data_IF_398314394772
#
_entry.id   IF_398314394772
#
_cell.length_a   1.000
_cell.length_b   1.000
_cell.length_c   1.000
_cell.angle_alpha   90.00
_cell.angle_beta   90.00
_cell.angle_gamma   90.00
#
_symmetry.space_group_name_H-M   'P 1'
#
loop_
_entity.id
_entity.type
_entity.pdbx_description
1 polymer ?
#
# COMPACT_ATOMS: atom_id res chain seq x y z
N UNK A 1 -8.26 11.80 6.23
CA UNK A 1 -7.01 11.28 6.16
C UNK A 1 -5.89 11.87 7.25
N UNK A 2 -4.91 13.24 6.53
CA UNK A 2 -4.36 14.26 6.97
C UNK A 2 -5.15 15.13 7.88
N UNK A 3 -5.89 15.48 7.83
CA UNK A 3 -6.74 16.27 9.04
C UNK A 3 -7.01 15.44 10.44
N UNK A 4 -7.35 14.19 10.58
CA UNK A 4 -7.11 13.41 11.65
C UNK A 4 -5.63 13.29 12.03
N UNK A 5 -5.00 12.66 11.45
CA UNK A 5 -3.62 13.06 11.78
C UNK A 5 -3.00 13.85 12.69
N UNK A 6 -3.14 15.39 11.95
CA UNK A 6 -3.29 16.16 12.76
C UNK A 6 -3.89 16.39 13.88
N UNK A 7 -5.47 16.25 13.81
CA UNK A 7 -6.08 16.27 15.36
C UNK A 7 -5.61 15.37 16.45
N UNK A 8 -5.07 13.91 15.91
CA UNK A 8 -4.05 13.18 16.80
C UNK A 8 -2.75 13.31 17.20
N UNK A 9 -2.37 14.47 16.68
CA UNK A 9 -0.66 14.73 17.19
C UNK A 9 -0.09 15.11 16.85
N UNK A 10 -0.08 14.55 15.05
CA UNK A 10 0.74 14.30 14.11
C UNK A 10 1.29 15.84 13.57
N UNK A 11 2.74 16.02 13.73
CA UNK A 11 3.09 17.30 13.45
C UNK A 11 3.00 17.65 11.81
N UNK A 12 2.17 18.64 11.17
CA UNK A 12 1.82 18.82 9.63
C UNK A 12 3.04 18.35 9.09
N UNK A 13 4.34 19.06 9.59
CA UNK A 13 5.71 18.88 8.72
C UNK A 13 5.69 17.33 8.40
N UNK A 14 5.21 16.32 8.91
CA UNK A 14 5.89 14.96 9.23
C UNK A 14 4.86 14.54 8.50
N UNK A 15 3.66 15.03 7.83
CA UNK A 15 2.78 14.45 6.98
C UNK A 15 2.91 14.91 5.58
N UNK A 16 3.50 13.64 4.75
CA UNK A 16 3.98 14.30 3.60
C UNK A 16 2.47 13.55 2.71
N UNK A 17 1.88 14.44 1.73
CA UNK A 17 0.55 14.07 0.80
C UNK A 17 0.77 14.07 -0.60
N UNK A 18 0.76 12.73 -0.77
CA UNK A 18 0.71 12.77 -2.39
C UNK A 18 -1.22 12.58 -2.81
N UNK A 19 -1.50 13.78 -3.93
CA UNK A 19 -2.49 13.97 -4.39
C UNK A 19 -2.88 13.39 -5.80
N UNK A 20 -1.89 13.48 -6.64
CA UNK A 20 -2.08 13.32 -7.87
C UNK A 20 -1.95 12.29 -8.79
N UNK A 21 -1.27 11.08 -7.86
CA UNK A 21 -1.02 10.21 -9.33
C UNK A 21 -2.15 8.62 -9.01
N UNK A 22 -2.86 8.52 -10.17
CA UNK A 22 -3.85 7.71 -10.20
C UNK A 22 -3.19 6.18 -10.44
N UNK A 23 -2.50 5.98 -10.73
CA UNK A 23 -0.97 5.00 -10.57
C UNK A 23 -0.22 4.71 -9.13
N UNK A 24 -0.85 3.67 -8.64
CA UNK A 24 0.05 2.65 -7.58
C UNK A 24 2.15 3.11 -7.69
N UNK A 25 2.45 2.85 -8.84
CA UNK A 25 3.79 2.64 -9.09
C UNK A 25 4.09 4.31 -9.19
N UNK A 26 3.63 5.44 -9.54
CA UNK A 26 4.17 7.11 -9.51
C UNK A 26 4.05 7.41 -7.85
N UNK A 27 2.98 6.60 -7.19
CA UNK A 27 2.93 6.77 -5.29
C UNK A 27 4.02 5.71 -5.23
N UNK A 28 4.88 4.79 -5.42
CA UNK A 28 5.85 4.43 -5.16
C UNK A 28 7.08 5.10 -5.49
N UNK A 29 6.98 5.71 -6.15
CA UNK A 29 8.44 6.23 -6.86
C UNK A 29 8.59 7.44 -6.12
N UNK A 30 7.32 8.09 -6.07
CA UNK A 30 7.31 9.66 -5.09
C UNK A 30 7.90 9.11 -3.62
N UNK A 31 6.90 8.36 -2.80
CA UNK A 31 7.71 7.82 -2.06
C UNK A 31 8.80 7.84 -1.69
N UNK A 32 9.92 6.83 -2.52
CA UNK A 32 11.00 6.64 -2.52
C UNK A 32 11.78 7.68 -2.48
N UNK A 33 11.50 8.93 -3.18
CA UNK A 33 11.84 9.86 -3.03
C UNK A 33 12.03 10.46 -1.75
N UNK A 34 10.81 10.31 -1.10
CA UNK A 34 11.00 11.03 0.30
C UNK A 34 11.75 10.37 1.49
N UNK A 35 11.84 8.86 1.12
CA UNK A 35 12.57 8.38 1.75
C UNK A 35 14.27 8.37 1.69
N UNK A 36 14.72 8.63 0.38
CA UNK A 36 15.95 9.07 0.35
C UNK A 36 16.14 10.38 0.56
N UNK A 37 15.63 11.15 0.50
CA UNK A 37 15.82 12.56 1.12
C UNK A 37 15.67 12.78 2.84
N UNK A 38 15.25 11.92 3.41
CA UNK A 38 15.43 11.70 4.74
C UNK A 38 16.36 10.70 5.40
N UNK A 39 16.83 9.86 4.52
CA UNK A 39 17.66 8.81 4.60
C UNK A 39 17.18 7.93 5.65
N UNK A 40 15.94 7.60 5.30
CA UNK A 40 14.77 6.52 6.21
C UNK A 40 14.92 4.91 5.26
N UNK A 41 15.06 3.72 5.90
CA UNK A 41 15.57 2.62 5.25
C UNK A 41 14.59 1.72 5.35
N UNK A 42 13.51 1.70 6.19
CA UNK A 42 12.41 1.25 6.53
C UNK A 42 11.12 2.12 6.47
N UNK A 43 9.71 1.16 6.11
CA UNK A 43 8.40 1.79 5.97
C UNK A 43 7.43 0.24 6.92
N UNK A 44 6.56 1.15 7.15
CA UNK A 44 5.29 0.16 7.75
C UNK A 44 4.06 0.90 6.59
N UNK A 45 3.54 -0.26 5.86
CA UNK A 45 3.25 -0.09 4.94
C UNK A 45 1.89 -0.31 5.22
N UNK A 46 0.77 0.30 5.24
CA UNK A 46 -0.47 0.00 5.60
C UNK A 46 -1.52 0.44 4.49
N UNK A 47 -2.43 -0.58 4.35
CA UNK A 47 -3.91 -0.54 3.74
C UNK A 47 -4.68 -1.90 3.85
N UNK A 48 -5.59 -1.46 3.13
CA UNK A 48 -6.67 -2.36 3.19
C UNK A 48 -6.44 -3.91 2.77
N UNK A 49 -6.89 -4.90 3.77
CA UNK A 49 -6.75 -6.39 3.90
C UNK A 49 -6.71 -6.76 2.28
N UNK A 50 -7.62 -6.49 1.44
CA UNK A 50 -7.85 -7.12 0.20
C UNK A 50 -6.98 -6.47 -0.52
N UNK A 51 -6.51 -5.18 -0.66
CA UNK A 51 -5.57 -4.71 -1.70
C UNK A 51 -4.19 -4.74 -0.80
N UNK A 52 -3.96 -5.25 -0.03
CA UNK A 52 -2.58 -5.46 1.10
C UNK A 52 -1.20 -6.30 -0.51
N UNK A 53 -2.19 -7.18 -1.08
CA UNK A 53 -0.98 -8.26 -2.18
C UNK A 53 -0.16 -7.23 -2.81
N UNK A 54 -1.41 -6.62 -3.69
CA UNK A 54 -0.93 -6.01 -4.55
C UNK A 54 0.00 -4.69 -4.48
N UNK A 55 -0.26 -3.93 -3.13
CA UNK A 55 0.04 -2.56 -3.11
C UNK A 55 1.49 -3.09 -2.58
N UNK A 56 1.66 -4.14 -1.73
CA UNK A 56 3.16 -4.89 -1.45
C UNK A 56 3.96 -5.11 -2.71
N UNK A 57 3.16 -6.02 -3.72
CA UNK A 57 4.33 -6.14 -4.74
C UNK A 57 4.37 -4.68 -5.46
N UNK A 58 3.75 -3.99 -5.78
CA UNK A 58 4.14 -2.68 -6.57
C UNK A 58 5.06 -1.74 -5.60
N UNK A 59 5.39 -1.98 -4.28
CA UNK A 59 5.75 -1.13 -3.46
C UNK A 59 7.66 -1.50 -3.61
N UNK A 60 7.57 -3.10 -3.26
CA UNK A 60 8.34 -3.78 -3.56
C UNK A 60 9.11 -4.11 -4.46
N UNK A 61 8.47 -3.66 -6.13
CA UNK A 61 9.59 -3.57 -7.16
C UNK A 61 10.60 -2.41 -7.29
N UNK A 62 10.28 -1.37 -6.37
CA UNK A 62 10.49 -0.16 -6.56
C UNK A 62 11.63 0.07 -5.33
N UNK A 63 11.28 -0.51 -4.08
CA UNK A 63 11.81 -0.29 -2.88
C UNK A 63 13.14 -1.32 -2.50
N UNK A 64 12.88 -2.48 -2.99
CA UNK A 64 14.14 -3.64 -2.75
C UNK A 64 15.17 -3.34 -3.79
N UNK A 65 15.23 -2.62 -4.95
CA UNK A 65 16.30 -2.21 -5.52
C UNK A 65 17.10 -1.34 -4.58
N UNK A 66 16.45 -0.64 -3.96
CA UNK A 66 16.94 0.10 -3.52
C UNK A 66 17.52 0.11 -1.73
N UNK A 67 17.26 -1.20 -1.19
CA UNK A 67 17.50 -1.69 -0.05
C UNK A 67 16.18 -1.01 0.95
N UNK A 68 15.78 -0.57 0.47
CA UNK A 68 14.29 -0.54 1.62
C UNK A 68 13.89 -1.08 1.85
N UNK A 69 13.57 -1.40 3.66
CA UNK A 69 12.45 -2.38 3.93
C UNK A 69 11.14 -2.41 4.02
N UNK A 70 10.45 -3.06 3.76
CA UNK A 70 8.77 -3.44 3.87
C UNK A 70 8.31 -4.00 5.07
N UNK A 71 7.95 -3.80 5.91
CA UNK A 71 7.04 -3.80 6.77
C UNK A 71 5.37 -3.92 6.58
N UNK A 72 4.80 -5.19 6.34
CA UNK A 72 3.72 -5.02 5.43
C UNK A 72 2.19 -5.19 6.47
N UNK A 73 1.20 -4.38 7.07
CA UNK A 73 0.49 -4.48 7.52
C UNK A 73 -1.38 -4.23 7.03
N UNK A 74 -2.12 -4.60 7.38
CA UNK A 74 -2.57 -4.60 7.08
C UNK A 74 -3.84 -3.58 8.05
N UNK A 75 -4.83 -2.52 7.64
CA UNK A 75 -5.93 -1.72 8.55
C UNK A 75 -7.11 -2.96 8.99
N UNK A 76 -7.25 -3.22 9.87
CA UNK A 76 -8.35 -3.76 10.57
C UNK A 76 -9.96 -2.62 9.68
N UNK A 77 -10.71 -3.98 8.83
CA UNK A 77 -11.66 -3.50 7.59
C UNK A 77 -12.78 -4.33 8.11
N UNK A 78 -13.35 -4.01 9.72
CA UNK A 78 -14.44 -4.35 10.30
C UNK A 78 -14.50 -5.91 10.30
N UNK A 79 -15.81 -6.37 9.44
CA UNK A 79 -16.24 -7.81 9.03
C UNK A 79 -15.05 -8.66 7.97
N UNK A 80 -14.15 -7.72 7.99
CA UNK A 80 -12.70 -8.78 7.13
C UNK A 80 -11.87 -9.05 8.26
N UNK A 81 -11.47 -10.71 8.09
CA UNK A 81 -10.79 -11.10 8.76
C UNK A 81 -10.22 -12.71 7.82
N UNK A 82 -8.69 -12.67 7.47
CA UNK A 82 -7.83 -13.07 6.33
C UNK A 82 -8.16 -14.96 6.53
N UNK A 83 -8.82 -14.97 7.58
CA UNK A 83 -9.16 -16.92 8.34
C UNK A 83 -10.59 -17.34 8.13
N UNK A 84 -11.64 -16.06 7.39
CA UNK A 84 -12.59 -16.06 7.21
C UNK A 84 -13.41 -15.52 6.33
N UNK A 85 -12.42 -14.90 5.72
CA UNK A 85 -12.87 -14.03 4.09
C UNK A 85 -13.79 -14.75 3.02
N UNK A 86 -12.94 -16.02 2.92
CA UNK A 86 -13.97 -16.99 2.11
C UNK A 86 -15.15 -17.73 2.61
N UNK A 87 -16.28 -17.24 3.69
CA UNK A 87 -17.27 -17.73 4.28
C UNK A 87 -18.65 -16.67 3.65
N UNK A 88 -17.38 -15.15 2.91
CA UNK A 88 -18.61 -14.19 2.54
C UNK A 88 -18.66 -14.01 0.80
N UNK A 89 -19.97 -13.83 0.72
CA UNK A 89 -20.42 -13.60 -0.96
C UNK A 89 -19.39 -12.91 -1.56
N UNK A 90 -19.47 -11.55 -0.52
CA UNK A 90 -18.71 -10.54 -1.09
C UNK A 90 -17.65 -10.09 -0.64
N UNK A 91 -16.98 -10.97 0.23
CA UNK A 91 -15.17 -11.31 0.10
C UNK A 91 -14.59 -11.83 -0.29
N UNK A 92 -15.26 -12.78 -1.12
CA UNK A 92 -14.63 -13.60 -1.95
C UNK A 92 -15.27 -12.69 -3.57
N UNK A 93 -16.00 -11.77 -3.75
CA UNK A 93 -16.28 -10.97 -5.13
C UNK A 93 -14.55 -10.33 -5.08
N UNK A 94 -14.30 -9.57 -3.35
CA UNK A 94 -13.30 -8.61 -3.53
C UNK A 94 -12.37 -9.71 -3.69
N UNK A 95 -11.73 -10.39 -3.21
CA UNK A 95 -10.58 -11.55 -4.05
C UNK A 95 -10.04 -11.57 -5.33
N UNK A 96 -11.36 -11.89 -5.71
CA UNK A 96 -11.52 -12.21 -7.24
C UNK A 96 -11.14 -11.07 -7.76
N UNK A 97 -11.92 -9.99 -7.48
CA UNK A 97 -11.56 -8.78 -8.31
C UNK A 97 -10.13 -7.99 -8.01
N UNK A 98 -9.80 -8.39 -7.08
CA UNK A 98 -7.94 -7.90 -6.54
C UNK A 98 -7.28 -9.03 -7.40
N UNK A 99 -7.08 -10.40 -7.74
CA UNK A 99 -6.51 -11.10 -8.50
C UNK A 99 -6.36 -10.75 -9.75
N UNK A 100 -7.68 -10.56 -9.93
CA UNK A 100 -8.03 -9.88 -11.70
C UNK A 100 -6.67 -8.64 -12.02
N UNK A 101 -7.31 -7.57 -11.11
CA UNK A 101 -5.95 -6.73 -10.95
C UNK A 101 -4.80 -6.75 -10.70
N UNK A 102 -3.96 -8.01 -10.04
CA UNK A 102 -2.38 -8.25 -9.86
C UNK A 102 -2.02 -8.73 -11.08
N UNK A 103 -3.23 -9.87 -11.86
CA UNK A 103 -2.84 -10.43 -12.75
C UNK A 103 -2.60 -9.52 -14.16
N UNK A 104 -3.49 -8.18 -14.10
CA UNK A 104 -3.46 -7.32 -15.07
C UNK A 104 -1.72 -6.08 -14.89
N UNK A 105 -1.66 -5.90 -13.79
CA UNK A 105 -0.25 -5.29 -13.17
C UNK A 105 0.31 -6.13 -13.33
N UNK A 106 0.95 -7.60 -13.40
CA UNK A 106 2.13 -8.00 -13.65
C UNK A 106 2.40 -8.41 -14.78
N UNK A 107 1.14 -8.32 -16.08
CA UNK A 107 1.60 -8.33 -17.29
C UNK A 107 2.10 -6.89 -17.83
N UNK A 108 1.55 -5.91 -17.03
CA UNK A 108 2.41 -4.49 -16.96
C UNK A 108 3.74 -4.25 -16.69
N UNK A 109 4.39 -5.33 -15.82
CA UNK A 109 5.43 -5.17 -15.35
C UNK A 109 5.78 -4.13 -14.29
N UNK A 110 4.36 -3.91 -13.43
CA UNK A 110 4.47 -3.19 -12.20
C UNK A 110 4.79 -3.57 -11.19
N UNK A 111 4.49 -5.03 -11.30
CA UNK A 111 4.59 -5.92 -9.94
C UNK A 111 6.01 -6.26 -9.68
N UNK A 112 6.48 -6.79 -8.58
CA UNK A 112 7.47 -7.93 -8.63
C UNK A 112 7.32 -9.28 -9.38
#
# INVERSE_FOLDING_TARGET
MCNQAVQMGVPPEAIFVESETLHTRENAEYVLAILKKHHLQQVILVTSPFHQLRTYLTFAKVFQPQGIEIINYYADAGEWHPATWFLSAEHRKLVRSEIECIEKYREKGDLL
#
